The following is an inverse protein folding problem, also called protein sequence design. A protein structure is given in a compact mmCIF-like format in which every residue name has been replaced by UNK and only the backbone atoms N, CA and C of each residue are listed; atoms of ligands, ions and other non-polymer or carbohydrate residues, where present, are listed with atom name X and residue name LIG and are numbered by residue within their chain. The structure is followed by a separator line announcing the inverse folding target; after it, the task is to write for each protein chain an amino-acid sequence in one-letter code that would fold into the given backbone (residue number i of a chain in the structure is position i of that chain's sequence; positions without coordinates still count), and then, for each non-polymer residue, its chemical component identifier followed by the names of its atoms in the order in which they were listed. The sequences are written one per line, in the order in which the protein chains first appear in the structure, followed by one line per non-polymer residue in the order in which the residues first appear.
data_IF_025089192059
#
_entry.id   IF_025089192059
#
_cell.length_a   1.000
_cell.length_b   1.000
_cell.length_c   1.000
_cell.angle_alpha   90.00
_cell.angle_beta   90.00
_cell.angle_gamma   90.00
#
_symmetry.space_group_name_H-M   'P 1'
#
loop_
_entity.id
_entity.type
_entity.pdbx_description
1 polymer ?
#
# COMPACT_ATOMS: atom_id res chain seq x y z
N UNK A 1 13.71 -14.46 -10.95
CA UNK A 1 12.91 -15.72 -9.61
C UNK A 1 12.55 -14.44 -8.69
N UNK A 2 13.15 -13.52 -8.03
CA UNK A 2 13.20 -12.44 -6.58
C UNK A 2 11.64 -12.08 -7.37
N UNK A 3 11.13 -11.59 -8.29
CA UNK A 3 10.17 -10.43 -8.99
C UNK A 3 8.74 -11.26 -8.27
N UNK A 4 8.59 -12.84 -9.28
CA UNK A 4 7.43 -13.17 -8.60
C UNK A 4 7.36 -13.45 -6.99
N UNK A 5 8.27 -13.63 -6.63
CA UNK A 5 8.03 -14.21 -4.90
C UNK A 5 7.43 -13.06 -4.29
N UNK A 6 8.07 -11.63 -4.02
CA UNK A 6 7.88 -10.57 -3.91
C UNK A 6 6.80 -10.63 -4.22
N UNK A 7 5.76 -10.40 -5.64
CA UNK A 7 4.31 -10.21 -5.73
C UNK A 7 3.07 -11.01 -4.79
N UNK A 8 3.79 -12.17 -4.42
CA UNK A 8 3.08 -13.23 -3.97
C UNK A 8 2.72 -12.66 -2.21
N UNK A 9 3.71 -12.28 -2.16
CA UNK A 9 4.19 -11.53 -0.55
C UNK A 9 3.98 -10.45 -0.22
N UNK A 10 3.43 -9.44 -1.21
CA UNK A 10 3.15 -8.52 -1.18
C UNK A 10 1.36 -8.43 -0.68
N UNK A 11 0.63 -9.39 -1.37
CA UNK A 11 -0.36 -10.42 -0.83
C UNK A 11 -0.39 -10.98 0.63
N UNK A 12 0.29 -11.86 0.59
CA UNK A 12 0.43 -13.02 1.46
C UNK A 12 0.57 -12.44 3.02
N UNK A 13 1.15 -11.24 3.31
CA UNK A 13 1.87 -10.56 4.51
C UNK A 13 0.33 -9.80 4.74
N UNK A 14 -0.10 -9.23 4.50
CA UNK A 14 -1.31 -8.21 4.56
C UNK A 14 -2.10 -9.41 5.29
N UNK A 15 -2.31 -10.68 4.29
CA UNK A 15 -3.87 -11.00 5.00
C UNK A 15 -3.46 -11.69 5.96
N UNK A 16 -2.22 -12.08 6.50
CA UNK A 16 -1.60 -13.00 7.58
C UNK A 16 -2.09 -12.21 8.78
N UNK A 17 -1.95 -10.90 8.71
CA UNK A 17 -1.86 -9.76 9.75
C UNK A 17 -3.23 -9.84 10.19
N UNK A 18 -4.20 -9.86 9.24
CA UNK A 18 -5.65 -10.12 9.32
C UNK A 18 -5.66 -11.72 10.31
N UNK A 19 -5.74 -12.50 9.66
CA UNK A 19 -6.50 -13.75 10.02
C UNK A 19 -5.55 -14.10 11.93
N UNK A 20 -4.38 -13.35 11.49
CA UNK A 20 -3.66 -13.47 12.97
C UNK A 20 -4.28 -12.63 14.56
N UNK A 21 -5.00 -11.51 13.52
CA UNK A 21 -6.10 -11.03 14.64
C UNK A 21 -7.47 -11.36 14.83
N UNK A 22 -7.89 -11.89 14.18
CA UNK A 22 -8.87 -12.57 13.73
C UNK A 22 -8.75 -13.95 14.77
N UNK A 23 -7.92 -14.86 14.82
CA UNK A 23 -7.22 -16.26 15.41
C UNK A 23 -7.05 -15.70 17.18
N UNK A 24 -5.96 -13.81 17.34
CA UNK A 24 -6.37 -13.39 18.85
C UNK A 24 -7.52 -13.68 19.40
N UNK A 25 -8.28 -12.67 18.87
CA UNK A 25 -9.57 -12.56 19.15
C UNK A 25 -10.42 -13.76 19.13
N UNK A 26 -10.17 -14.84 19.02
CA UNK A 26 -10.92 -16.03 18.74
C UNK A 26 -10.43 -16.88 20.30
N UNK A 27 -8.88 -16.66 19.69
CA UNK A 27 -8.09 -17.48 21.39
C UNK A 27 -9.13 -17.07 22.43
N UNK A 28 -9.08 -15.91 22.69
CA UNK A 28 -9.79 -15.14 24.12
C UNK A 28 -10.93 -15.57 24.47
N UNK A 29 -12.36 -15.83 23.73
CA UNK A 29 -13.39 -16.89 23.92
C UNK A 29 -13.17 -18.32 24.04
N UNK A 30 -12.17 -18.48 23.50
CA UNK A 30 -11.60 -19.89 23.96
C UNK A 30 -11.23 -20.76 24.75
N UNK A 31 -11.18 -19.90 26.00
CA UNK A 31 -10.67 -20.84 27.36
C UNK A 31 -11.09 -22.36 27.13
N UNK A 32 -12.01 -23.03 26.75
CA UNK A 32 -12.27 -24.16 26.99
C UNK A 32 -12.47 -24.92 25.66
N UNK A 33 -11.81 -24.15 24.14
CA UNK A 33 -11.77 -25.33 23.58
C UNK A 33 -10.51 -26.52 23.46
N UNK A 34 -10.90 -27.49 24.03
CA UNK A 34 -10.20 -28.72 24.31
C UNK A 34 -9.60 -29.24 22.18
N UNK A 35 -8.28 -28.93 22.52
CA UNK A 35 -7.42 -29.30 21.12
C UNK A 35 -7.64 -30.78 20.78
N UNK A 36 -9.00 -30.72 20.49
CA UNK A 36 -9.54 -32.26 20.12
C UNK A 36 -9.58 -31.66 18.51
N UNK A 37 -9.88 -30.94 17.42
CA UNK A 37 -9.82 -31.04 16.11
C UNK A 37 -8.42 -30.84 15.74
N UNK A 38 -7.59 -31.14 15.83
CA UNK A 38 -6.07 -31.73 15.05
C UNK A 38 -6.12 -33.17 15.18
N UNK A 39 -6.91 -33.89 15.53
CA UNK A 39 -6.91 -35.34 15.31
C UNK A 39 -7.64 -35.29 14.33
N UNK A 40 -6.80 -35.67 13.04
CA UNK A 40 -6.99 -36.70 11.99
C UNK A 40 -6.81 -36.30 10.16
N UNK A 41 -6.17 -37.04 9.39
CA UNK A 41 -5.69 -37.44 8.28
C UNK A 41 -5.98 -36.03 7.30
N UNK A 42 -5.99 -34.91 7.62
CA UNK A 42 -6.58 -33.48 6.67
C UNK A 42 -6.00 -32.22 6.35
N UNK A 43 -5.11 -32.41 7.66
CA UNK A 43 -3.88 -31.27 8.04
C UNK A 43 -3.07 -30.72 6.86
N UNK A 44 -3.27 -31.25 5.71
CA UNK A 44 -3.02 -30.81 4.82
C UNK A 44 -3.36 -29.65 3.70
N UNK A 45 -5.00 -30.12 3.75
CA UNK A 45 -6.01 -29.50 3.31
C UNK A 45 -6.15 -28.50 3.92
N UNK A 46 -6.43 -28.76 5.49
CA UNK A 46 -6.47 -27.16 6.30
C UNK A 46 -5.21 -26.03 6.35
N UNK A 47 -4.09 -26.84 6.07
CA UNK A 47 -3.26 -25.79 5.45
C UNK A 47 -3.31 -25.01 4.23
N UNK A 48 -3.88 -26.35 3.39
CA UNK A 48 -3.91 -25.38 1.48
C UNK A 48 -4.87 -24.03 2.27
N UNK A 49 -6.34 -24.42 2.72
CA UNK A 49 -7.17 -23.58 2.92
C UNK A 49 -7.19 -22.58 3.87
N UNK A 50 -6.18 -22.64 4.39
CA UNK A 50 -5.63 -21.27 5.40
C UNK A 50 -5.15 -20.37 4.74
N UNK A 51 -4.00 -21.00 3.84
CA UNK A 51 -3.22 -20.26 2.96
C UNK A 51 -3.80 -19.46 1.75
N UNK A 52 -4.87 -20.35 1.64
CA UNK A 52 -6.02 -19.73 0.25
C UNK A 52 -6.48 -18.46 0.68
N UNK A 53 -7.27 -19.02 2.10
CA UNK A 53 -7.82 -17.36 2.62
C UNK A 53 -6.92 -16.36 2.81
N UNK A 54 -5.44 -16.77 3.78
CA UNK A 54 -4.74 -15.21 3.59
C UNK A 54 -4.30 -14.52 2.59
N UNK A 55 -4.44 -15.57 1.47
CA UNK A 55 -3.94 -15.01 -0.03
C UNK A 55 -5.10 -13.90 -0.34
N UNK A 56 -6.62 -14.47 -0.26
CA UNK A 56 -7.58 -13.97 -0.61
C UNK A 56 -7.86 -12.87 0.00
N UNK A 57 -7.42 -12.45 1.47
CA UNK A 57 -7.72 -11.48 2.43
C UNK A 57 -6.93 -10.48 1.84
N UNK A 58 -5.76 -11.01 1.33
CA UNK A 58 -4.49 -10.16 0.99
C UNK A 58 -4.52 -9.28 -0.37
N UNK A 59 -5.70 -10.28 -0.91
CA UNK A 59 -5.95 -9.60 -2.22
C UNK A 59 -6.54 -8.62 -2.47
N UNK A 60 -7.93 -8.85 -1.73
CA UNK A 60 -9.20 -7.61 -0.70
C UNK A 60 -8.48 -6.94 -0.37
N UNK A 61 -7.33 -6.41 0.92
CA UNK A 61 -6.18 -5.32 1.51
C UNK A 61 -6.27 -4.59 0.33
N UNK A 62 -5.48 -5.30 -0.74
CA UNK A 62 -4.53 -4.64 -2.12
C UNK A 62 -5.73 -3.81 -2.52
N UNK A 63 -6.71 -3.99 -3.03
CA UNK A 63 -8.20 -3.19 -3.63
C UNK A 63 -8.35 -2.22 -2.95
N UNK A 64 -8.74 -2.64 -1.47
CA UNK A 64 -8.97 -1.05 -0.37
C UNK A 64 -7.86 -0.22 -0.35
N UNK A 65 -6.77 -0.77 -0.36
CA UNK A 65 -5.40 -0.13 -0.19
C UNK A 65 -5.23 1.09 -1.21
N UNK A 66 -5.48 0.30 -2.44
CA UNK A 66 -5.06 1.50 -3.77
C UNK A 66 -6.37 2.22 -4.24
N UNK A 67 -7.53 2.57 -3.03
CA UNK A 67 -8.42 3.22 -2.97
C UNK A 67 -8.15 4.49 -2.16
N UNK A 68 -8.14 3.80 -0.33
CA UNK A 68 -6.90 4.48 0.34
C UNK A 68 -6.12 5.37 0.13
N UNK A 69 -5.18 4.94 -0.98
CA UNK A 69 -4.20 5.75 -1.34
C UNK A 69 -4.39 7.01 -2.15
N UNK A 70 -5.63 6.76 -2.83
CA UNK A 70 -6.08 8.24 -3.42
C UNK A 70 -6.56 8.91 -3.00
N UNK A 71 -7.29 8.61 -1.47
CA UNK A 71 -7.50 9.66 -0.79
C UNK A 71 -6.60 10.15 0.24
N UNK A 72 -5.19 9.33 0.41
CA UNK A 72 -4.16 9.85 1.13
C UNK A 72 -3.51 10.98 0.51
N UNK A 73 -3.32 10.55 -0.75
CA UNK A 73 -2.80 11.71 -1.77
C UNK A 73 -3.63 12.97 -2.39
N UNK A 74 -4.82 13.10 -1.63
CA UNK A 74 -5.88 14.23 -1.91
C UNK A 74 -5.64 15.02 -0.64
N UNK A 75 -5.19 14.82 0.68
CA UNK A 75 -4.59 15.31 1.82
C UNK A 75 -2.90 15.62 2.35
N UNK A 76 -2.55 14.62 1.35
CA UNK A 76 -1.21 14.74 1.55
C UNK A 76 0.17 14.91 0.38
N UNK A 77 1.16 15.46 0.60
CA UNK A 77 2.02 15.97 -0.55
C UNK A 77 1.84 14.68 -1.60
N UNK A 78 1.92 14.59 -3.34
CA UNK A 78 2.41 13.77 -3.83
C UNK A 78 3.29 13.43 -4.49
N UNK A 79 3.69 11.81 -4.35
CA UNK A 79 5.18 11.08 -4.52
C UNK A 79 5.55 11.79 -5.43
N UNK A 80 4.63 12.32 -7.14
CA UNK A 80 5.29 13.02 -8.01
C UNK A 80 5.92 14.19 -7.87
N UNK A 81 5.42 15.23 -6.76
CA UNK A 81 5.62 16.06 -6.40
C UNK A 81 7.47 16.46 -5.68
N UNK A 82 6.72 15.51 -4.57
CA UNK A 82 8.49 14.92 -3.68
C UNK A 82 9.34 14.95 -5.34
N UNK A 83 8.91 14.00 -6.06
CA UNK A 83 10.35 13.73 -6.92
C UNK A 83 10.96 14.67 -8.13
N UNK A 84 9.83 15.65 -8.36
CA UNK A 84 10.05 16.40 -9.46
C UNK A 84 10.40 17.53 -8.76
N UNK A 85 10.56 18.01 -7.56
CA UNK A 85 10.94 18.75 -6.28
C UNK A 85 12.23 18.68 -6.08
N UNK A 86 13.01 17.70 -6.30
CA UNK A 86 14.50 17.19 -5.97
C UNK A 86 14.68 16.98 -4.85
N UNK A 87 13.21 17.72 -3.54
CA UNK A 87 13.55 16.92 -2.16
C UNK A 87 13.87 15.98 -1.10
N UNK A 88 13.91 14.96 -2.34
CA UNK A 88 14.79 13.76 -2.13
C UNK A 88 16.27 13.17 -2.01
N UNK A 89 16.47 12.86 -1.22
CA UNK A 89 18.37 12.52 -1.55
C UNK A 89 18.47 11.05 -1.86
N UNK A 90 17.53 10.13 -1.82
CA UNK A 90 17.54 9.09 -2.16
C UNK A 90 18.08 8.44 -3.50
N UNK A 91 16.90 9.44 -4.38
CA UNK A 91 16.48 9.02 -5.98
C UNK A 91 16.48 10.33 -6.61
N UNK A 92 18.07 10.54 -7.08
CA UNK A 92 17.52 11.69 -8.29
C UNK A 92 17.01 11.57 -9.55
N UNK A 93 16.18 11.98 -9.90
CA UNK A 93 15.77 12.03 -11.40
C UNK A 93 17.00 12.88 -12.48
N UNK A 94 17.77 12.07 -13.67
CA UNK A 94 18.90 12.47 -14.04
C UNK A 94 17.98 13.45 -15.23
N UNK A 95 16.83 13.45 -15.55
CA UNK A 95 15.91 13.73 -16.26
C UNK A 95 14.65 14.56 -16.35
N UNK A 96 14.48 14.66 -14.93
CA UNK A 96 13.61 15.80 -14.16
C UNK A 96 13.67 16.87 -15.30
N UNK A 97 14.28 18.16 -15.08
CA UNK A 97 14.48 18.59 -16.22
C UNK A 97 13.74 18.70 -17.61
N UNK A 98 13.93 17.94 -18.36
CA UNK A 98 13.65 17.16 -19.52
C UNK A 98 12.32 17.04 -19.26
N UNK A 99 11.87 16.62 -18.43
CA UNK A 99 10.68 15.81 -18.16
C UNK A 99 9.61 16.94 -17.55
N UNK A 100 10.31 17.97 -16.95
CA UNK A 100 9.45 19.01 -16.79
C UNK A 100 8.88 20.33 -17.93
N UNK A 101 9.91 19.98 -19.06
CA UNK A 101 10.32 21.01 -19.94
C UNK A 101 9.18 20.62 -20.98
N UNK A 102 9.23 19.16 -21.03
CA UNK A 102 8.34 18.84 -22.19
C UNK A 102 6.67 18.84 -21.79
N UNK A 103 6.83 18.36 -20.05
CA UNK A 103 5.11 18.59 -19.89
C UNK A 103 4.63 20.28 -19.61
N UNK A 104 5.48 21.13 -19.22
CA UNK A 104 5.07 22.48 -19.47
C UNK A 104 4.91 23.28 -21.01
N UNK A 105 5.56 22.62 -22.14
CA UNK A 105 5.53 23.15 -23.15
C UNK A 105 4.40 22.38 -23.64
N UNK A 106 3.86 21.14 -23.24
CA UNK A 106 2.48 20.82 -24.10
C UNK A 106 1.26 20.79 -23.23
N UNK A 107 1.70 21.32 -21.61
CA UNK A 107 0.46 22.21 -21.19
C UNK A 107 0.01 23.00 -21.21
N UNK A 108 0.91 24.36 -22.00
CA UNK A 108 0.81 25.28 -21.85
C UNK A 108 -0.38 25.69 -23.51
N UNK A 109 -0.41 24.74 -24.33
CA UNK A 109 -0.54 24.71 -25.58
C UNK A 109 -1.87 23.83 -25.77
N UNK A 110 -1.92 23.68 -24.09
CA UNK A 110 -3.56 23.00 -23.95
C UNK A 110 -4.82 23.77 -23.25
N UNK A 111 -5.63 23.89 -23.88
CA UNK A 111 -6.20 24.82 -22.90
C UNK A 111 -7.16 23.43 -22.04
N UNK A 112 -7.88 24.41 -20.31
CA UNK A 112 -8.25 23.38 -19.59
C UNK A 112 -9.32 22.76 -19.95
N UNK A 113 -9.92 23.26 -20.75
CA UNK A 113 -11.09 22.23 -21.50
C UNK A 113 -10.85 21.23 -21.98
N UNK A 114 -9.71 21.01 -23.15
CA UNK A 114 -9.21 20.09 -23.66
C UNK A 114 -8.49 18.97 -23.56
N UNK A 115 -8.43 19.34 -21.96
CA UNK A 115 -7.67 18.03 -21.23
C UNK A 115 -8.66 16.79 -20.93
N UNK A 116 -8.38 15.78 -21.59
CA UNK A 116 -9.10 14.59 -21.77
C UNK A 116 -8.23 13.49 -21.32
N UNK A 117 -8.89 12.21 -20.63
CA UNK A 117 -8.07 11.28 -20.61
C UNK A 117 -7.21 10.44 -21.37
N UNK A 118 -7.19 10.56 -22.48
CA UNK A 118 -6.62 10.09 -23.57
C UNK A 118 -5.07 10.74 -23.60
N UNK A 119 -5.26 12.27 -23.58
CA UNK A 119 -3.93 13.06 -23.39
C UNK A 119 -3.35 12.93 -22.15
N UNK A 120 -4.00 12.80 -20.62
CA UNK A 120 -3.33 12.56 -19.91
C UNK A 120 -2.57 11.09 -19.40
N UNK A 121 -3.14 9.94 -20.47
CA UNK A 121 -2.55 8.70 -20.86
C UNK A 121 -1.49 9.08 -21.69
N UNK A 122 -1.22 10.04 -22.99
CA UNK A 122 -0.40 10.32 -23.62
C UNK A 122 1.43 11.07 -23.24
N UNK A 123 1.05 11.97 -21.92
CA UNK A 123 1.67 12.68 -21.31
C UNK A 123 2.56 11.33 -20.43
N UNK A 124 1.42 10.83 -19.54
CA UNK A 124 2.15 9.67 -18.53
C UNK A 124 2.88 8.87 -19.40
N UNK A 125 2.36 8.23 -20.68
CA UNK A 125 3.22 7.07 -21.14
C UNK A 125 4.77 7.50 -21.57
N UNK A 126 5.08 8.92 -22.20
CA UNK A 126 6.00 9.85 -22.55
C UNK A 126 7.00 10.21 -21.66
N UNK A 127 6.43 9.87 -20.66
CA UNK A 127 7.03 11.12 -19.02
C UNK A 127 7.86 9.52 -18.09
N UNK A 128 7.26 8.71 -18.65
CA UNK A 128 7.51 7.00 -18.37
C UNK A 128 8.50 6.47 -19.11
N UNK A 129 8.63 6.96 -20.32
CA UNK A 129 9.42 6.78 -21.67
C UNK A 129 10.66 7.85 -21.39
N UNK A 130 10.80 8.71 -20.62
CA UNK A 130 12.00 9.66 -20.45
C UNK A 130 12.47 9.51 -19.36
N UNK A 131 12.08 8.71 -18.46
CA UNK A 131 12.08 8.39 -17.28
C UNK A 131 13.49 6.98 -17.28
N UNK A 132 13.00 6.50 -18.09
CA UNK A 132 13.81 4.81 -18.77
C UNK A 132 15.18 5.43 -19.81
N UNK A 133 15.09 6.10 -20.21
CA UNK A 133 15.79 6.71 -21.35
C UNK A 133 17.20 7.04 -20.99
N UNK A 134 18.03 7.48 -19.90
CA UNK A 134 18.95 7.48 -18.77
C UNK A 134 19.67 6.85 -17.75
N UNK A 135 18.98 5.87 -17.41
CA UNK A 135 19.08 5.14 -15.84
C UNK A 135 19.56 3.62 -16.11
N UNK A 136 20.74 3.68 -15.46
CA UNK A 136 21.74 2.77 -15.52
C UNK A 136 21.15 1.47 -15.11
N UNK A 137 21.04 0.14 -15.29
CA UNK A 137 20.32 -1.11 -15.32
C UNK A 137 20.02 -1.14 -13.16
N UNK A 138 21.11 -0.92 -12.86
CA UNK A 138 21.33 -0.32 -11.27
C UNK A 138 20.23 0.28 -10.49
N UNK A 139 19.89 1.57 -11.33
CA UNK A 139 19.04 2.63 -10.88
C UNK A 139 17.22 1.98 -11.47
N UNK A 140 17.06 0.99 -12.37
CA UNK A 140 15.49 0.40 -12.36
C UNK A 140 15.17 -0.41 -11.66
N UNK A 141 16.20 -1.65 -11.17
CA UNK A 141 15.69 -2.48 -10.10
C UNK A 141 15.91 -1.50 -8.59
N UNK A 142 16.58 -0.52 -7.94
CA UNK A 142 16.29 0.05 -6.90
C UNK A 142 14.99 0.70 -7.22
N UNK A 143 14.23 1.72 -8.59
CA UNK A 143 12.83 1.95 -8.87
C UNK A 143 11.82 0.80 -8.47
N UNK A 144 12.00 -0.09 -8.83
CA UNK A 144 11.41 -1.66 -8.63
C UNK A 144 11.41 -1.92 -7.47
N UNK A 145 12.02 -2.03 -6.48
CA UNK A 145 12.35 -2.32 -5.22
C UNK A 145 11.21 -0.87 -4.25
N UNK A 146 11.51 0.04 -4.55
CA UNK A 146 11.34 0.92 -3.76
C UNK A 146 9.65 0.63 -3.95
N UNK A 147 9.18 0.85 -5.51
CA UNK A 147 7.81 0.63 -5.62
C UNK A 147 7.22 -0.95 -4.74
N UNK A 148 8.11 -1.94 -5.24
CA UNK A 148 7.74 -3.15 -4.14
C UNK A 148 7.07 -2.59 -2.71
N UNK A 149 8.56 -2.06 -1.56
CA UNK A 149 8.20 -1.48 -0.38
C UNK A 149 7.25 -0.67 -0.04
N UNK A 150 7.07 0.32 -1.12
CA UNK A 150 5.95 1.40 -1.25
C UNK A 150 4.27 0.72 -0.99
N UNK A 151 4.20 -0.85 -2.42
CA UNK A 151 3.22 -1.28 -2.19
C UNK A 151 2.49 -1.88 -1.24
N UNK A 152 3.77 -2.71 -0.62
CA UNK A 152 3.85 -3.69 0.60
C UNK A 152 3.50 -2.52 1.75
N UNK A 153 4.23 -1.61 1.80
CA UNK A 153 3.80 -1.18 3.67
C UNK A 153 2.55 -0.17 3.14
N UNK A 154 2.05 0.27 2.57
CA UNK A 154 0.44 0.44 1.97
C UNK A 154 -0.53 -0.76 2.35
N UNK A 155 -0.23 -1.59 1.95
CA UNK A 155 -1.56 -3.12 2.29
C UNK A 155 -0.93 -2.81 3.45
N UNK A 156 0.60 -3.26 4.26
CA UNK A 156 0.20 -3.42 6.05
C UNK A 156 -0.50 -2.43 6.33
N UNK A 157 -0.17 -1.30 6.20
CA UNK A 157 -0.89 -0.60 6.86
C UNK A 157 -2.35 -0.50 7.04
N UNK A 158 -3.02 -0.74 5.77
CA UNK A 158 -4.33 -0.98 5.57
C UNK A 158 -4.91 -2.33 6.19
N UNK A 159 -3.92 -3.13 6.42
CA UNK A 159 -4.20 -4.41 7.20
C UNK A 159 -4.04 -4.33 8.82
N UNK A 160 -3.39 -3.26 9.36
CA UNK A 160 -3.34 -3.11 10.61
C UNK A 160 -4.62 -2.41 11.05
N UNK A 161 -5.00 -1.12 9.80
CA UNK A 161 -5.97 -0.21 10.23
C UNK A 161 -7.35 -1.07 10.28
N UNK A 162 -7.56 -2.49 9.47
CA UNK A 162 -8.80 -3.50 9.27
C UNK A 162 -8.58 -4.17 10.61
N UNK A 163 -7.51 -4.98 11.14
CA UNK A 163 -6.70 -5.20 12.45
C UNK A 163 -7.97 -4.42 13.58
N UNK A 164 -6.94 -3.14 13.69
CA UNK A 164 -7.73 -1.98 14.71
C UNK A 164 -9.27 -2.70 14.93
N UNK A 165 -9.93 -2.43 13.44
CA UNK A 165 -11.09 -2.10 13.39
C UNK A 165 -11.62 -3.17 14.00
N UNK A 166 -11.21 -4.63 13.37
CA UNK A 166 -11.82 -5.43 14.21
C UNK A 166 -11.71 -6.04 15.40
N UNK A 167 -10.72 -5.38 15.99
CA UNK A 167 -10.47 -5.73 17.59
C UNK A 167 -11.64 -4.86 18.48
N UNK A 168 -11.86 -3.50 18.03
CA UNK A 168 -12.72 -2.74 18.07
C UNK A 168 -14.31 -3.13 18.19
N UNK A 169 -14.39 -3.13 17.21
CA UNK A 169 -15.63 -4.32 16.88
C UNK A 169 -15.89 -5.43 17.90
N UNK A 170 -14.92 -6.04 18.17
CA UNK A 170 -15.11 -7.46 19.11
C UNK A 170 -15.89 -7.06 20.22
N UNK A 171 -14.63 -6.05 21.01
CA UNK A 171 -15.16 -5.68 21.88
C UNK A 171 -16.67 -5.16 22.39
N UNK A 172 -16.68 -4.28 21.02
CA UNK A 172 -18.57 -4.03 21.24
C UNK A 172 -19.38 -4.79 21.19
N UNK A 173 -19.28 -5.99 20.40
CA UNK A 173 -19.58 -7.15 20.14
C UNK A 173 -19.62 -8.31 21.54
N UNK A 174 -18.56 -8.58 22.24
CA UNK A 174 -18.95 -9.24 23.25
C UNK A 174 -19.41 -8.49 24.50
N UNK A 175 -19.62 -7.02 24.50
CA UNK A 175 -20.16 -6.50 25.70
C UNK A 175 -19.22 -6.05 27.14
N UNK A 176 -17.85 -6.60 26.38
CA UNK A 176 -16.62 -6.24 27.39
C UNK A 176 -16.07 -5.20 27.26
N UNK A 177 -16.20 -4.34 27.93
CA UNK A 177 -15.38 -3.05 27.73
C UNK A 177 -13.98 -3.56 28.47
N UNK A 178 -14.68 -3.90 30.10
CA UNK A 178 -13.39 -4.78 30.57
C UNK A 178 -12.25 -5.37 29.22
N UNK A 179 -12.49 -6.07 28.63
CA UNK A 179 -11.65 -6.44 27.52
C UNK A 179 -10.69 -5.52 26.81
N UNK A 180 -11.07 -4.25 26.65
CA UNK A 180 -10.40 -3.15 26.22
C UNK A 180 -9.13 -3.40 26.95
N UNK A 181 -9.77 -2.78 28.33
CA UNK A 181 -8.96 -2.44 29.59
C UNK A 181 -7.82 -3.78 30.02
N UNK A 182 -8.16 -5.09 29.97
CA UNK A 182 -7.50 -5.95 29.95
C UNK A 182 -6.19 -6.80 28.90
N UNK A 183 -6.90 -6.26 27.41
CA UNK A 183 -5.76 -6.70 25.86
C UNK A 183 -5.18 -5.11 25.58
N UNK A 184 -5.06 -3.59 26.30
CA UNK A 184 -4.84 -2.53 25.40
C UNK A 184 -3.70 -2.57 25.03
N UNK A 185 -2.70 -2.95 25.69
CA UNK A 185 -1.14 -3.68 24.60
C UNK A 185 -1.15 -3.78 23.51
N UNK A 186 -2.58 -4.67 23.08
CA UNK A 186 -2.86 -5.54 21.77
C UNK A 186 -3.04 -3.80 20.99
N UNK A 187 -3.92 -4.00 21.40
CA UNK A 187 -4.25 -1.72 20.69
C UNK A 187 -3.18 -1.15 19.92
N UNK A 188 -2.36 -0.97 21.69
CA UNK A 188 -1.11 -0.35 21.61
C UNK A 188 -0.52 -0.43 20.63
N UNK A 189 0.13 -1.79 20.37
CA UNK A 189 0.47 -2.66 19.10
C UNK A 189 0.33 -2.15 17.64
N UNK A 190 -0.55 -2.44 17.74
CA UNK A 190 -1.52 -2.46 16.13
C UNK A 190 -1.09 -1.12 15.91
N UNK A 191 -1.62 0.34 16.90
CA UNK A 191 -1.55 1.76 16.64
C UNK A 191 -0.28 1.68 15.96
N UNK A 192 1.07 1.56 16.94
CA UNK A 192 2.23 1.70 16.97
C UNK A 192 2.67 1.22 15.33
N UNK A 193 2.32 -0.23 14.68
CA UNK A 193 2.50 -0.88 13.80
C UNK A 193 1.48 -0.48 12.78
N UNK A 194 0.90 0.29 12.62
CA UNK A 194 0.03 0.95 11.67
C UNK A 194 0.90 2.19 11.54
N UNK A 195 1.17 2.95 12.50
CA UNK A 195 1.57 4.28 12.76
C UNK A 195 3.44 3.95 11.78
N UNK A 196 3.86 3.25 11.65
CA UNK A 196 5.13 2.85 11.66
C UNK A 196 5.03 2.48 9.97
N UNK A 197 3.80 1.51 9.66
CA UNK A 197 3.99 1.14 7.93
C UNK A 197 3.10 2.20 7.46
N UNK A 198 2.23 3.56 7.49
CA UNK A 198 2.03 4.55 6.95
C UNK A 198 3.40 5.40 6.89
N UNK A 199 3.93 5.51 7.97
CA UNK A 199 5.48 6.09 7.70
C UNK A 199 6.36 5.80 6.82
N UNK A 200 6.73 4.66 6.98
CA UNK A 200 7.39 3.68 5.78
C UNK A 200 6.98 4.27 4.24
N UNK A 201 5.16 3.70 4.26
CA UNK A 201 4.67 4.46 2.90
C UNK A 201 4.92 5.63 2.69
N UNK A 202 4.62 6.56 3.09
CA UNK A 202 5.47 8.11 3.51
C UNK A 202 6.71 7.87 2.43
N UNK A 203 7.71 7.30 2.87
CA UNK A 203 9.14 7.49 2.53
C UNK A 203 9.25 6.83 1.07
N UNK A 204 8.34 5.41 0.74
CA UNK A 204 8.77 5.01 -0.43
C UNK A 204 7.66 5.04 -0.92
N UNK A 205 6.98 6.16 -0.92
CA UNK A 205 5.82 6.90 -2.13
C UNK A 205 6.99 8.10 -3.38
N UNK A 206 6.92 6.89 -4.01
CA UNK A 206 8.40 7.53 -5.41
C UNK A 206 7.62 7.32 -6.17
N UNK A 207 6.11 6.45 -6.64
CA UNK A 207 5.45 5.97 -7.82
C UNK A 207 4.08 6.57 -8.47
N UNK A 208 4.88 7.01 -9.60
CA UNK A 208 3.97 7.25 -11.13
C UNK A 208 2.80 6.77 -11.16
N UNK A 209 1.83 6.96 -9.83
CA UNK A 209 0.13 6.49 -10.21
C UNK A 209 -0.26 7.70 -11.05
N UNK A 210 -0.54 6.83 -12.25
CA UNK A 210 -1.26 7.70 -13.27
C UNK A 210 -2.53 8.99 -12.92
N UNK A 211 -3.19 8.88 -11.93
CA UNK A 211 -3.82 9.38 -10.76
C UNK A 211 -3.27 10.63 -10.36
N UNK A 212 -1.81 10.79 -9.97
CA UNK A 212 -0.43 11.50 -8.87
C UNK A 212 -0.24 12.43 -9.92
N UNK A 213 0.31 11.76 -11.47
CA UNK A 213 0.32 12.78 -12.57
C UNK A 213 -0.59 13.19 -12.63
N UNK A 214 -2.09 13.02 -12.64
CA UNK A 214 -2.88 13.99 -13.22
C UNK A 214 -3.49 14.90 -12.45
N UNK A 215 -3.18 14.97 -10.85
CA UNK A 215 -3.28 15.41 -10.06
C UNK A 215 -2.18 16.39 -9.70
N UNK A 216 -1.16 16.62 -9.81
CA UNK A 216 -0.22 17.23 -9.87
C UNK A 216 0.24 18.64 -11.15
N UNK A 217 -0.19 17.82 -12.06
CA UNK A 217 -0.28 18.77 -13.41
C UNK A 217 -1.28 19.85 -12.79
N UNK A 218 -2.25 19.50 -11.99
CA UNK A 218 -3.68 20.52 -11.90
C UNK A 218 -2.58 21.32 -10.64
N UNK A 219 -2.02 21.01 -10.26
CA UNK A 219 -0.94 22.02 -8.84
C UNK A 219 0.25 22.39 -9.27
N UNK A 220 0.67 22.17 -10.13
CA UNK A 220 1.96 22.74 -10.17
C UNK A 220 1.56 23.74 -11.61
N UNK A 221 0.00 23.39 -12.25
CA UNK A 221 0.04 24.65 -13.32
C UNK A 221 -0.74 26.20 -12.69
N UNK A 222 -0.92 25.75 -11.26
CA UNK A 222 -1.52 27.28 -10.81
C UNK A 222 -0.18 27.94 -10.45
#
# INVERSE_FOLDING_TARGET
MNLRIQEVFKYLLPGFVIIMILFICSLIDFKDIQLNYFNGKNEGVLLLLSTFLIFLLGYLVDLVSSDFEKRYYRCFMKPSEKLLSQKDKEIKLSSADKIIEYLSAKMQKCSPKEFDKTIAEEYFRKANQLKDYNSNINSNSKLLEHYYQQVLSRNLSVSFLISIVIFVLYTFIVGKCLFLIENWMCLVGLILLFSFSVYRWSQHAMYYSRQVFYNSCEEVLK
#
